data_IF_544125041261
#
_entry.id   IF_544125041261
#
_cell.length_a   1.000
_cell.length_b   1.000
_cell.length_c   1.000
_cell.angle_alpha   90.00
_cell.angle_beta   90.00
_cell.angle_gamma   90.00
#
_symmetry.space_group_name_H-M   'P 1'
#
loop_
_entity.id
_entity.type
_entity.pdbx_description
1 polymer ?
#
# COMPACT_ATOMS: atom_id res chain seq x y z
N UNK A 1 -14.33 -20.77 -5.11
CA UNK A 1 -14.25 -20.39 -3.74
C UNK A 1 -13.06 -19.64 -3.46
N UNK A 2 -13.11 -18.40 -3.77
CA UNK A 2 -11.94 -17.52 -3.62
C UNK A 2 -11.89 -16.80 -1.93
N UNK A 3 -11.31 -17.74 -1.39
CA UNK A 3 -10.86 -16.99 0.26
C UNK A 3 -10.65 -15.62 -0.05
N UNK A 4 -11.24 -14.35 0.04
CA UNK A 4 -10.50 -13.35 0.52
C UNK A 4 -9.28 -13.60 1.73
N UNK A 5 -8.24 -13.30 1.41
CA UNK A 5 -7.69 -13.11 2.81
C UNK A 5 -7.79 -11.84 3.26
N UNK A 6 -8.70 -11.97 4.24
CA UNK A 6 -8.92 -10.85 5.63
C UNK A 6 -7.89 -11.01 6.45
N UNK A 7 -6.95 -9.98 5.97
CA UNK A 7 -6.27 -9.86 7.41
C UNK A 7 -7.30 -9.39 8.53
N UNK A 8 -7.19 -9.91 9.85
CA UNK A 8 -8.38 -9.12 11.08
C UNK A 8 -7.96 -7.82 10.71
N UNK A 9 -9.51 -7.02 10.20
CA UNK A 9 -9.61 -5.74 10.63
C UNK A 9 -8.67 -4.75 10.81
N UNK A 10 -7.83 -5.14 12.35
CA UNK A 10 -6.99 -4.37 13.12
C UNK A 10 -5.64 -4.48 12.63
N UNK A 11 -5.04 -5.89 12.46
CA UNK A 11 -3.55 -5.65 12.03
C UNK A 11 -3.39 -5.55 10.69
N UNK A 12 -4.26 -5.31 9.69
CA UNK A 12 -4.07 -4.39 8.37
C UNK A 12 -4.19 -3.21 8.14
N UNK A 13 -4.68 -2.53 9.34
CA UNK A 13 -5.34 -1.51 9.75
C UNK A 13 -3.93 -0.94 10.22
N UNK A 14 -3.76 -1.22 11.16
CA UNK A 14 -2.17 -0.83 12.13
C UNK A 14 -0.86 -0.74 10.99
N UNK A 15 -1.05 -2.05 10.17
CA UNK A 15 0.28 -2.13 9.52
C UNK A 15 -0.05 -0.94 7.82
N UNK A 16 -1.48 -0.48 7.59
CA UNK A 16 -1.64 0.29 6.74
C UNK A 16 -1.14 1.88 7.27
N UNK A 17 -1.62 2.18 8.75
CA UNK A 17 -1.45 3.20 9.32
C UNK A 17 0.51 3.60 9.72
N UNK A 18 1.16 2.67 9.70
CA UNK A 18 2.25 2.40 9.86
C UNK A 18 2.90 3.02 8.93
N UNK A 19 2.62 2.21 7.56
CA UNK A 19 3.36 2.63 5.99
C UNK A 19 3.12 4.41 6.24
N UNK A 20 1.49 4.78 6.31
CA UNK A 20 1.12 5.95 5.87
C UNK A 20 2.29 7.30 6.69
N UNK A 21 2.11 6.53 8.22
CA UNK A 21 2.88 7.53 8.53
C UNK A 21 4.45 7.45 8.39
N UNK A 22 4.70 6.56 7.95
CA UNK A 22 6.20 6.91 7.69
C UNK A 22 6.61 7.18 6.13
N UNK A 23 5.60 7.24 5.28
CA UNK A 23 5.79 8.33 4.18
C UNK A 23 5.38 10.11 4.59
N UNK A 24 4.83 9.80 5.36
CA UNK A 24 4.30 11.40 5.98
C UNK A 24 5.74 11.77 6.45
N UNK A 25 6.09 10.98 7.49
CA UNK A 25 7.31 11.55 7.92
C UNK A 25 8.78 11.64 6.87
N UNK A 26 8.85 10.76 6.21
CA UNK A 26 9.87 11.02 4.59
C UNK A 26 10.13 12.03 4.07
N UNK A 27 8.09 12.32 3.71
CA UNK A 27 8.13 13.44 3.09
C UNK A 27 8.28 14.83 3.66
N UNK A 28 7.79 15.12 4.59
CA UNK A 28 7.71 16.30 5.67
C UNK A 28 9.37 16.76 6.10
N UNK A 29 10.08 14.97 6.52
CA UNK A 29 11.68 15.33 6.39
C UNK A 29 12.37 15.64 4.96
N UNK A 30 11.52 15.52 4.08
CA UNK A 30 12.48 16.05 2.57
C UNK A 30 13.55 15.02 2.00
N UNK A 31 13.34 13.91 2.77
CA UNK A 31 13.96 12.44 2.45
C UNK A 31 13.71 12.06 0.85
N UNK A 32 12.13 12.28 1.05
CA UNK A 32 11.68 11.69 -0.38
C UNK A 32 10.33 12.91 -1.12
N UNK A 33 10.62 13.33 -1.90
CA UNK A 33 9.80 13.58 -2.78
C UNK A 33 8.01 13.74 -2.41
N UNK A 34 6.91 14.14 -3.03
CA UNK A 34 5.75 13.50 -3.15
C UNK A 34 5.63 12.55 -4.10
N UNK A 35 6.62 12.88 -5.13
CA UNK A 35 6.31 12.20 -6.11
C UNK A 35 7.04 10.92 -6.09
N UNK A 36 7.99 10.90 -5.37
CA UNK A 36 9.17 9.56 -5.01
C UNK A 36 8.25 8.81 -4.25
N UNK A 37 6.98 9.39 -3.67
CA UNK A 37 6.07 8.71 -2.73
C UNK A 37 5.33 7.73 -3.59
N UNK A 38 4.76 8.67 -4.60
CA UNK A 38 3.51 7.96 -5.69
C UNK A 38 4.44 7.23 -6.69
N UNK A 39 5.49 7.56 -7.07
CA UNK A 39 5.96 6.36 -8.03
C UNK A 39 6.48 4.92 -7.23
N UNK A 40 7.04 5.41 -5.66
CA UNK A 40 7.60 4.11 -5.08
C UNK A 40 5.78 3.42 -5.37
N UNK A 41 4.74 4.22 -4.61
CA UNK A 41 3.83 2.59 -4.42
C UNK A 41 2.89 2.23 -5.64
N UNK A 42 3.24 3.53 -6.70
CA UNK A 42 2.87 2.55 -8.32
C UNK A 42 3.96 1.21 -8.23
N UNK A 43 4.94 1.52 -8.34
CA UNK A 43 5.92 0.56 -8.36
C UNK A 43 5.52 -0.86 -7.61
N UNK A 44 5.41 -0.36 -6.32
CA UNK A 44 4.62 -1.64 -5.73
C UNK A 44 3.60 -2.54 -6.15
N UNK A 45 2.46 -1.34 -6.67
CA UNK A 45 1.28 -2.16 -7.21
C UNK A 45 1.71 -2.78 -8.53
N UNK A 46 2.36 -1.96 -9.72
CA UNK A 46 2.56 -3.06 -10.82
C UNK A 46 3.59 -4.09 -10.29
N UNK A 47 4.85 -4.14 -9.62
CA UNK A 47 6.03 -5.59 -9.01
C UNK A 47 4.75 -6.57 -8.56
N UNK A 48 3.98 -6.34 -7.77
CA UNK A 48 2.62 -7.41 -7.06
C UNK A 48 1.85 -7.87 -7.66
N UNK A 49 1.13 -7.05 -9.13
CA UNK A 49 0.40 -7.11 -9.99
C UNK A 49 0.90 -7.97 -11.06
N UNK A 50 2.39 -7.83 -11.04
CA UNK A 50 3.11 -9.40 -12.30
C UNK A 50 3.18 -10.15 -11.65
N UNK A 51 3.58 -9.90 -10.07
CA UNK A 51 4.01 -11.51 -9.53
C UNK A 51 2.68 -12.12 -9.24
N UNK A 52 1.40 -11.18 -9.17
CA UNK A 52 0.37 -12.01 -8.81
C UNK A 52 -0.15 -13.08 -9.85
N UNK A 53 0.67 -12.83 -10.84
CA UNK A 53 -0.37 -13.68 -12.76
C UNK A 53 0.98 -15.01 -12.37
N UNK A 54 2.16 -15.24 -11.58
CA UNK A 54 2.95 -16.25 -11.66
C UNK A 54 2.88 -16.74 -10.54
N UNK A 55 2.28 -16.22 -9.64
CA UNK A 55 2.64 -16.82 -8.03
C UNK A 55 1.62 -17.85 -7.23
N UNK A 56 1.53 -19.01 -6.71
CA UNK A 56 0.75 -20.03 -6.34
C UNK A 56 0.16 -19.52 -5.34
N UNK A 57 0.33 -18.33 -4.77
CA UNK A 57 -0.67 -17.55 -4.04
C UNK A 57 -1.14 -15.73 -4.22
N UNK A 58 -1.63 -15.93 -5.21
CA UNK A 58 -2.32 -14.70 -5.91
C UNK A 58 -2.85 -13.49 -4.99
N UNK A 59 -3.39 -14.30 -4.37
CA UNK A 59 -4.47 -13.69 -3.03
C UNK A 59 -3.61 -12.82 -2.10
N UNK A 60 -2.21 -13.26 -2.09
CA UNK A 60 -1.44 -12.50 -0.62
C UNK A 60 -1.01 -11.04 -1.88
N UNK A 61 -0.39 -11.06 -2.85
CA UNK A 61 0.04 -9.98 -3.66
C UNK A 61 -1.37 -8.93 -3.81
N UNK A 62 -2.53 -9.53 -4.19
CA UNK A 62 -3.93 -8.26 -4.24
C UNK A 62 -3.97 -7.83 -3.07
N UNK A 63 -3.45 -8.50 -1.89
CA UNK A 63 -3.76 -8.21 -0.38
C UNK A 63 -2.66 -6.70 -0.41
N UNK A 64 -1.59 -6.88 -1.18
CA UNK A 64 -0.75 -6.06 -0.81
C UNK A 64 -1.16 -4.33 -2.06
N UNK A 65 -1.47 -5.17 -3.30
CA UNK A 65 -1.83 -4.11 -3.99
C UNK A 65 -3.05 -3.34 -3.63
N UNK A 66 -4.09 -4.24 -2.77
CA UNK A 66 -5.26 -3.40 -2.23
C UNK A 66 -4.80 -2.43 -0.85
N UNK A 67 -3.78 -2.48 -0.05
CA UNK A 67 -2.98 -1.76 0.46
C UNK A 67 -2.62 -0.39 -0.02
N UNK A 68 -1.82 -0.75 -1.06
CA UNK A 68 -0.79 0.11 -1.83
C UNK A 68 -1.90 1.26 -2.45
N UNK A 69 -2.92 0.65 -2.94
CA UNK A 69 -3.34 1.72 -3.94
C UNK A 69 -4.80 2.59 -2.42
N UNK A 70 -5.00 1.97 -1.55
CA UNK A 70 -5.83 2.65 -0.29
C UNK A 70 -4.88 3.87 0.12
N UNK A 71 -2.99 3.86 0.00
CA UNK A 71 -2.61 4.37 0.66
C UNK A 71 -2.33 5.89 -0.67
N UNK A 72 -2.33 5.65 -2.05
CA UNK A 72 -2.22 6.08 -3.00
C UNK A 72 -3.59 7.03 -2.94
N UNK A 73 -4.95 6.45 -2.30
CA UNK A 73 -6.27 7.56 -2.68
C UNK A 73 -6.57 8.21 -1.13
N UNK A 74 -5.64 7.77 -0.20
CA UNK A 74 -5.85 7.94 1.30
C UNK A 74 -5.00 9.95 1.39
N UNK A 75 -4.47 10.04 0.46
CA UNK A 75 -3.95 11.75 0.97
C UNK A 75 -4.72 12.74 0.74
N UNK A 76 -5.85 12.35 0.25
CA UNK A 76 -6.91 13.16 0.30
C UNK A 76 -7.68 13.77 1.43
N UNK A 77 -7.82 13.27 2.46
CA UNK A 77 -8.48 12.52 3.85
C UNK A 77 -7.67 13.39 4.87
N UNK A 78 -6.28 13.66 5.05
CA UNK A 78 -5.65 14.53 6.04
C UNK A 78 -5.01 16.00 5.83
N UNK A 79 -6.00 16.85 5.52
CA UNK A 79 -5.61 18.43 5.54
C UNK A 79 -7.11 18.40 6.47
N UNK A 80 -6.29 18.67 7.79
CA UNK A 80 -6.86 18.93 9.10
C UNK A 80 -6.09 20.41 9.39
#
# INVERSE_FOLDING_TARGET
MTEHVQFSDAEGMAALGICESLLLALTDLKILSERDARDLLTDVVSTHNEAAAASQTPEKHQAVVGIAQRILAGKNGMRH
#
